data_IF_881505757770
#
_entry.id   IF_881505757770
#
_cell.length_a   1.000
_cell.length_b   1.000
_cell.length_c   1.000
_cell.angle_alpha   90.00
_cell.angle_beta   90.00
_cell.angle_gamma   90.00
#
_symmetry.space_group_name_H-M   'P 1'
#
loop_
_entity.id
_entity.type
_entity.pdbx_description
1 polymer ?
#
# COMPACT_ATOMS: atom_id res chain seq x y z
N UNK A 1 -34.22 -1.23 38.66
CA UNK A 1 -33.88 -0.27 38.12
C UNK A 1 -33.44 -0.36 36.95
N UNK A 2 -34.05 -0.29 35.54
CA UNK A 2 -33.36 -1.02 34.22
C UNK A 2 -31.90 -0.23 33.87
N UNK A 3 -31.79 1.24 34.03
CA UNK A 3 -30.79 2.27 33.88
C UNK A 3 -29.82 2.27 35.20
N UNK A 4 -28.76 1.87 35.28
CA UNK A 4 -27.91 1.72 36.20
C UNK A 4 -26.65 3.09 35.78
N UNK A 5 -25.96 3.36 36.86
CA UNK A 5 -25.86 3.87 37.83
C UNK A 5 -26.98 4.65 38.56
N UNK A 6 -27.86 4.71 39.46
CA UNK A 6 -28.87 5.38 39.49
C UNK A 6 -28.64 6.84 40.72
N UNK A 7 -28.68 8.32 39.77
CA UNK A 7 -28.46 8.98 41.35
C UNK A 7 -29.36 9.31 42.24
N UNK A 8 -30.71 9.27 41.74
CA UNK A 8 -31.95 9.53 42.63
C UNK A 8 -32.99 9.40 41.81
N UNK A 9 -34.59 9.05 42.98
CA UNK A 9 -35.51 8.79 42.94
C UNK A 9 -36.32 9.78 42.78
N UNK A 10 -36.94 10.15 41.72
CA UNK A 10 -38.09 11.01 41.46
C UNK A 10 -39.04 11.05 42.47
N UNK A 11 -40.03 10.42 41.19
CA UNK A 11 -41.19 9.67 42.21
C UNK A 11 -41.16 7.94 42.31
N UNK A 12 -42.26 7.88 42.85
CA UNK A 12 -42.54 6.36 43.21
C UNK A 12 -43.90 6.03 43.75
N UNK A 13 -44.51 5.74 42.87
CA UNK A 13 -46.01 4.89 43.21
C UNK A 13 -45.95 3.28 43.45
N UNK A 14 -46.74 3.07 44.72
CA UNK A 14 -47.33 1.37 44.30
C UNK A 14 -48.61 1.57 45.25
N UNK A 15 -48.60 0.54 44.86
CA UNK A 15 -50.05 -0.08 45.75
C UNK A 15 -49.94 -0.62 47.04
N UNK A 16 -50.64 0.05 47.98
CA UNK A 16 -50.43 0.03 48.97
C UNK A 16 -51.91 -0.51 49.79
N UNK A 17 -51.85 -1.52 50.75
CA UNK A 17 -52.88 -1.81 51.52
C UNK A 17 -52.89 -1.61 52.74
N UNK A 18 -54.37 -1.00 53.08
CA UNK A 18 -54.64 -0.23 54.39
C UNK A 18 -56.20 -0.91 54.87
N UNK A 19 -56.41 -0.91 56.12
CA UNK A 19 -57.59 -1.21 56.65
C UNK A 19 -57.66 -0.15 57.63
N UNK A 20 -59.09 0.44 57.25
CA UNK A 20 -59.91 1.89 57.68
C UNK A 20 -61.15 1.83 58.22
N UNK A 21 -61.40 2.18 59.39
CA UNK A 21 -63.33 2.37 59.87
C UNK A 21 -63.62 3.50 59.35
N UNK A 22 -64.99 3.31 58.41
CA UNK A 22 -65.46 4.35 57.67
C UNK A 22 -66.87 4.31 58.15
N UNK A 23 -68.05 5.19 58.17
CA UNK A 23 -68.73 5.18 58.70
C UNK A 23 -70.51 5.20 57.04
N UNK A 24 -71.69 4.02 57.50
CA UNK A 24 -72.21 3.59 56.66
C UNK A 24 -73.13 4.87 56.33
N UNK A 25 -73.07 5.48 55.57
CA UNK A 25 -74.29 6.52 54.91
C UNK A 25 -76.09 6.20 55.60
N UNK A 26 -76.47 7.09 55.85
CA UNK A 26 -77.67 7.17 56.61
C UNK A 26 -79.25 6.07 55.45
N UNK A 27 -78.60 6.25 54.27
CA UNK A 27 -79.11 6.17 53.07
C UNK A 27 -78.87 4.58 52.65
N UNK A 28 -79.73 3.59 52.68
CA UNK A 28 -79.20 2.47 52.13
C UNK A 28 -79.34 2.03 50.37
N UNK A 29 -77.91 1.45 50.22
CA UNK A 29 -77.95 1.37 48.90
C UNK A 29 -77.17 1.98 48.42
N UNK A 30 -76.51 3.26 49.20
CA UNK A 30 -75.37 4.14 48.42
C UNK A 30 -73.84 4.02 48.60
N UNK A 31 -73.51 4.99 47.84
CA UNK A 31 -71.90 4.55 47.89
C UNK A 31 -71.24 5.42 49.06
N UNK A 32 -70.11 4.78 49.85
CA UNK A 32 -69.32 5.43 50.58
C UNK A 32 -67.91 5.68 49.99
N UNK A 33 -67.67 6.81 50.26
CA UNK A 33 -66.28 7.22 49.70
C UNK A 33 -65.25 6.64 50.59
N UNK A 34 -64.10 6.41 50.14
CA UNK A 34 -62.64 5.72 50.62
C UNK A 34 -61.94 6.96 50.67
N UNK A 35 -61.58 7.50 52.29
CA UNK A 35 -60.38 8.31 52.28
C UNK A 35 -59.21 8.70 51.40
N UNK A 36 -58.79 6.97 51.27
CA UNK A 36 -57.65 7.06 50.46
C UNK A 36 -57.65 6.98 48.81
N UNK A 37 -57.55 7.69 47.72
CA UNK A 37 -57.40 7.58 46.41
C UNK A 37 -56.20 7.53 45.33
N UNK A 38 -56.50 6.99 44.38
CA UNK A 38 -56.99 6.07 43.92
C UNK A 38 -57.08 4.56 44.48
N UNK A 39 -58.62 4.39 44.74
CA UNK A 39 -58.81 3.09 45.15
C UNK A 39 -58.60 1.99 44.03
N UNK A 40 -57.81 0.72 44.27
CA UNK A 40 -57.29 -0.22 43.13
C UNK A 40 -58.46 -1.36 43.01
N UNK A 41 -58.50 -1.91 44.94
CA UNK A 41 -59.43 -2.77 44.98
C UNK A 41 -59.90 -2.65 46.66
N UNK A 42 -60.73 -3.74 46.58
CA UNK A 42 -61.18 -4.06 48.28
C UNK A 42 -61.32 -5.19 48.38
N UNK A 43 -60.23 -5.63 49.44
CA UNK A 43 -59.87 -6.71 49.82
C UNK A 43 -60.79 -7.23 51.12
N UNK A 44 -61.55 -6.94 51.44
CA UNK A 44 -62.49 -7.39 52.66
C UNK A 44 -63.10 -6.29 53.21
N UNK A 45 -64.53 -6.42 53.73
CA UNK A 45 -65.10 -5.33 54.41
C UNK A 45 -65.63 -6.40 55.55
N UNK A 46 -65.75 -5.91 57.04
CA UNK A 46 -66.51 -6.32 58.12
C UNK A 46 -66.89 -5.00 58.97
N UNK A 47 -68.15 -5.95 59.62
CA UNK A 47 -68.85 -4.63 60.61
C UNK A 47 -69.26 -5.43 61.94
N UNK A 48 -68.10 -4.70 62.75
CA UNK A 48 -68.61 -6.44 64.15
C UNK A 48 -67.86 -7.69 63.78
N UNK A 49 -68.96 -8.74 63.85
CA UNK A 49 -68.87 -10.02 63.37
C UNK A 49 -69.19 -10.59 61.94
N UNK A 50 -69.72 -9.89 61.29
CA UNK A 50 -70.48 -10.21 59.87
C UNK A 50 -69.40 -9.68 58.88
N UNK A 51 -69.14 -10.57 58.02
CA UNK A 51 -68.47 -10.28 57.09
C UNK A 51 -69.10 -10.44 55.69
N UNK A 52 -68.81 -8.81 54.67
CA UNK A 52 -69.73 -9.12 53.64
C UNK A 52 -68.59 -9.43 51.99
N UNK A 53 -69.89 -10.28 51.32
CA UNK A 53 -68.89 -10.56 50.29
C UNK A 53 -68.98 -9.43 48.70
N UNK A 54 -68.03 -9.34 48.65
CA UNK A 54 -67.28 -8.31 46.90
C UNK A 54 -68.42 -9.28 45.72
N UNK A 55 -68.93 -8.76 44.85
CA UNK A 55 -70.03 -9.30 44.14
C UNK A 55 -71.25 -9.53 44.60
N UNK A 56 -71.50 -9.77 45.55
CA UNK A 56 -72.73 -10.14 46.11
C UNK A 56 -73.66 -9.19 47.37
N UNK A 57 -72.72 -8.10 47.98
CA UNK A 57 -73.09 -7.59 48.91
C UNK A 57 -72.72 -5.78 48.69
N UNK A 58 -71.45 -5.98 48.17
CA UNK A 58 -70.77 -4.62 47.75
C UNK A 58 -70.09 -4.34 46.35
N UNK A 59 -69.65 -3.74 45.85
CA UNK A 59 -68.75 -3.46 44.59
C UNK A 59 -68.20 -2.86 44.72
N UNK A 60 -66.63 -2.20 44.07
CA UNK A 60 -66.40 -1.13 44.09
C UNK A 60 -66.78 -0.08 42.74
N UNK A 61 -66.76 1.26 43.33
CA UNK A 61 -67.26 2.12 42.26
C UNK A 61 -66.43 3.48 42.05
N UNK A 62 -65.03 3.46 41.44
CA UNK A 62 -64.74 4.41 41.67
C UNK A 62 -63.55 4.61 42.56
N UNK A 63 -64.05 5.46 43.74
CA UNK A 63 -63.26 5.26 45.11
C UNK A 63 -64.06 4.75 45.91
N UNK A 64 -65.40 4.58 45.75
CA UNK A 64 -66.32 4.36 46.92
C UNK A 64 -66.77 2.57 46.90
N UNK A 65 -67.06 2.54 47.76
CA UNK A 65 -67.53 1.39 48.51
C UNK A 65 -69.28 1.38 47.95
N UNK A 66 -69.91 0.63 47.18
CA UNK A 66 -70.83 0.87 46.49
C UNK A 66 -71.80 -0.60 47.09
N UNK A 67 -72.82 -0.24 47.92
CA UNK A 67 -73.74 -1.28 48.37
C UNK A 67 -75.22 -1.18 47.55
N UNK A 68 -75.22 -0.75 46.28
CA UNK A 68 -76.45 -1.14 45.54
C UNK A 68 -77.14 -2.27 45.29
N UNK A 69 -76.03 -3.06 45.21
CA UNK A 69 -76.49 -4.96 45.12
C UNK A 69 -77.53 -5.41 46.37
N UNK A 70 -77.92 -6.36 45.92
CA UNK A 70 -78.79 -6.65 46.86
C UNK A 70 -78.68 -8.20 48.15
N UNK A 71 -77.32 -7.83 48.21
CA UNK A 71 -76.91 -8.36 49.54
C UNK A 71 -76.78 -7.54 51.16
N UNK A 72 -75.85 -7.99 52.03
CA UNK A 72 -76.62 -7.43 53.18
C UNK A 72 -75.82 -6.48 52.84
N UNK A 73 -75.73 -5.04 54.02
CA UNK A 73 -75.11 -4.05 54.11
C UNK A 73 -75.44 -3.26 55.54
N UNK A 74 -74.43 -3.09 56.09
CA UNK A 74 -74.67 -2.29 57.59
C UNK A 74 -75.69 -1.21 57.62
N UNK A 75 -76.09 -1.40 58.86
CA UNK A 75 -76.95 -0.84 59.12
C UNK A 75 -76.71 0.98 59.23
N UNK A 76 -77.17 2.06 58.26
CA UNK A 76 -77.50 3.38 58.71
C UNK A 76 -76.45 4.02 59.71
N UNK A 77 -76.01 4.65 59.66
CA UNK A 77 -74.63 5.66 60.80
C UNK A 77 -74.31 4.20 61.89
N UNK A 78 -73.81 2.73 60.97
CA UNK A 78 -73.32 2.39 62.12
C UNK A 78 -71.54 2.38 61.01
N UNK A 79 -69.96 2.55 62.08
CA UNK A 79 -69.07 2.10 61.84
C UNK A 79 -68.80 0.68 61.00
N UNK A 80 -67.77 0.44 59.68
CA UNK A 80 -67.16 -0.47 59.29
C UNK A 80 -65.79 -0.58 58.85
N UNK A 81 -65.33 -1.62 58.87
CA UNK A 81 -63.84 -1.53 58.60
C UNK A 81 -63.60 -2.24 57.36
N UNK A 82 -63.01 -1.64 56.26
CA UNK A 82 -62.90 -1.88 55.23
C UNK A 82 -60.91 -1.78 54.98
N UNK A 83 -60.67 -3.08 54.30
CA UNK A 83 -59.82 -3.29 54.01
C UNK A 83 -59.34 -3.35 52.42
N UNK A 84 -58.79 -2.31 52.30
CA UNK A 84 -58.31 -1.95 50.67
C UNK A 84 -57.04 -1.14 50.30
N UNK A 85 -57.06 -2.05 48.62
CA UNK A 85 -55.99 -0.97 48.60
C UNK A 85 -55.97 -0.06 47.58
N UNK A 86 -55.15 0.60 47.52
CA UNK A 86 -54.74 1.79 47.02
C UNK A 86 -53.50 2.27 46.32
N UNK A 87 -53.48 3.16 45.31
CA UNK A 87 -51.96 3.59 44.54
C UNK A 87 -51.39 4.66 45.93
N UNK A 88 -50.75 4.81 46.57
CA UNK A 88 -50.14 5.84 47.13
C UNK A 88 -48.48 6.47 46.45
N UNK A 89 -48.81 7.86 46.59
CA UNK A 89 -47.73 8.00 45.93
C UNK A 89 -46.70 7.79 47.37
N UNK A 90 -45.29 7.47 47.16
CA UNK A 90 -44.50 7.24 48.34
C UNK A 90 -43.08 8.56 48.79
N UNK A 91 -43.34 8.68 49.73
CA UNK A 91 -41.92 10.01 50.19
C UNK A 91 -41.17 9.24 50.48
N UNK A 92 -40.12 9.71 49.61
CA UNK A 92 -38.42 9.59 49.46
C UNK A 92 -37.80 10.06 50.59
N UNK A 93 -37.20 9.10 51.18
CA UNK A 93 -36.52 9.22 52.66
C UNK A 93 -37.32 8.27 54.40
N UNK A 94 -38.80 8.40 53.77
CA UNK A 94 -40.03 7.87 55.13
C UNK A 94 -40.17 6.68 54.47
N UNK A 95 -40.46 6.53 53.10
CA UNK A 95 -41.52 5.22 52.77
C UNK A 95 -40.18 4.17 51.84
N UNK A 96 -39.83 4.94 51.24
CA UNK A 96 -38.38 4.86 50.37
C UNK A 96 -36.85 5.42 50.29
N UNK A 97 -36.17 4.03 50.22
CA UNK A 97 -34.66 5.15 49.48
C UNK A 97 -34.11 4.05 48.70
N UNK A 98 -33.47 5.01 48.45
CA UNK A 98 -32.46 4.62 47.44
C UNK A 98 -31.14 3.60 47.61
N UNK A 99 -30.88 2.34 47.50
CA UNK A 99 -29.83 1.20 48.22
C UNK A 99 -29.49 0.30 46.83
N UNK A 100 -28.09 0.45 46.22
CA UNK A 100 -27.17 0.45 45.44
C UNK A 100 -27.63 -0.10 44.35
N UNK A 101 -28.79 0.64 43.24
CA UNK A 101 -29.66 1.15 42.49
C UNK A 101 -30.58 0.30 42.65
N UNK A 102 -30.84 0.23 43.50
CA UNK A 102 -32.21 -0.37 43.91
C UNK A 102 -33.26 0.24 44.96
N UNK A 103 -34.88 0.50 45.01
CA UNK A 103 -35.55 0.90 45.75
C UNK A 103 -35.88 -0.03 46.65
N UNK A 104 -35.39 0.64 48.31
CA UNK A 104 -35.44 -0.29 49.50
C UNK A 104 -37.07 0.00 49.96
N UNK A 105 -37.87 -0.29 50.07
CA UNK A 105 -38.96 0.19 51.06
C UNK A 105 -38.83 0.23 52.49
N UNK A 106 -38.89 1.13 53.08
CA UNK A 106 -39.14 1.61 54.65
C UNK A 106 -40.13 2.23 54.75
N UNK A 107 -40.25 2.09 56.63
CA UNK A 107 -41.46 2.15 56.74
C UNK A 107 -42.30 0.91 57.23
N UNK A 108 -43.51 1.35 57.76
CA UNK A 108 -44.99 0.36 57.68
C UNK A 108 -45.71 0.05 56.56
N UNK A 109 -45.79 1.64 55.60
CA UNK A 109 -46.55 1.60 54.51
C UNK A 109 -46.22 0.83 53.26
N UNK A 110 -45.95 -0.47 53.16
CA UNK A 110 -45.35 -1.29 52.27
C UNK A 110 -46.37 -1.84 50.87
N UNK A 111 -45.41 -1.58 50.04
CA UNK A 111 -46.02 -2.39 49.07
C UNK A 111 -46.84 -3.86 48.92
N UNK A 112 -47.76 -4.06 48.44
CA UNK A 112 -48.29 -5.89 48.52
C UNK A 112 -47.48 -6.21 47.73
N UNK A 113 -47.50 -7.50 48.24
CA UNK A 113 -46.42 -8.51 47.75
C UNK A 113 -46.55 -9.06 46.08
N UNK A 114 -46.08 -9.26 45.67
CA UNK A 114 -46.62 -9.62 43.96
C UNK A 114 -47.02 -8.44 43.18
N UNK A 115 -47.04 -7.18 43.95
CA UNK A 115 -47.81 -6.37 43.24
C UNK A 115 -46.46 -5.21 42.21
N UNK A 116 -46.93 -4.35 41.19
CA UNK A 116 -45.96 -3.62 40.49
C UNK A 116 -46.15 -2.42 40.89
N UNK A 117 -44.70 -1.75 40.99
CA UNK A 117 -44.42 -0.34 41.34
C UNK A 117 -43.94 0.53 40.26
N UNK A 118 -44.42 1.86 40.17
CA UNK A 118 -44.11 2.87 39.41
C UNK A 118 -42.87 3.71 39.61
N UNK A 119 -41.98 4.16 38.88
CA UNK A 119 -41.03 5.03 39.38
C UNK A 119 -40.21 5.85 38.71
N UNK A 120 -39.71 7.13 38.94
CA UNK A 120 -39.53 8.29 37.62
C UNK A 120 -38.26 7.65 38.81
N UNK A 121 -36.87 8.04 37.91
CA UNK A 121 -35.47 8.26 38.67
C UNK A 121 -34.69 8.71 37.86
N UNK A 122 -33.33 9.56 38.34
CA UNK A 122 -32.34 10.27 37.23
C UNK A 122 -31.25 8.68 37.33
N UNK A 123 -30.90 8.44 36.41
CA UNK A 123 -29.23 8.25 36.64
C UNK A 123 -28.12 8.92 35.80
N UNK A 124 -26.82 8.18 36.17
CA UNK A 124 -25.98 9.04 35.37
C UNK A 124 -25.42 8.11 33.91
N UNK A 125 -25.59 9.41 33.08
CA UNK A 125 -24.99 9.07 31.68
C UNK A 125 -23.31 8.70 31.60
N UNK A 126 -22.79 8.03 30.81
CA UNK A 126 -21.17 8.07 30.44
C UNK A 126 -20.95 9.05 29.83
N UNK A 127 -19.82 9.78 29.49
CA UNK A 127 -19.35 10.26 28.31
C UNK A 127 -17.68 9.55 28.24
N UNK A 128 -17.47 10.26 26.88
CA UNK A 128 -16.32 10.13 25.64
C UNK A 128 -15.55 11.49 25.58
N UNK A 129 -14.20 12.05 25.68
CA UNK A 129 -13.61 12.97 25.51
C UNK A 129 -12.82 12.34 24.54
N UNK A 130 -12.29 13.31 24.23
CA UNK A 130 -11.11 13.11 22.95
C UNK A 130 -9.73 13.98 23.45
N UNK A 131 -8.80 13.56 23.71
CA UNK A 131 -7.52 14.55 23.77
C UNK A 131 -6.17 14.78 22.73
N UNK A 132 -5.90 15.62 22.31
CA UNK A 132 -5.13 15.93 21.63
C UNK A 132 -3.89 17.03 21.82
N UNK A 133 -3.00 16.72 20.83
CA UNK A 133 -1.78 18.04 21.33
C UNK A 133 -1.90 18.93 20.08
N UNK A 134 -1.78 20.09 20.30
CA UNK A 134 -1.62 21.59 19.25
C UNK A 134 -0.19 21.38 18.84
N UNK A 135 -0.33 22.03 17.74
CA UNK A 135 1.05 22.55 17.31
C UNK A 135 2.32 23.51 18.70
N UNK A 136 1.72 23.91 19.28
CA UNK A 136 2.66 24.53 20.42
C UNK A 136 2.51 23.69 21.44
N UNK A 137 2.69 22.65 21.50
CA UNK A 137 2.90 21.19 22.31
C UNK A 137 1.80 21.32 23.76
N UNK A 138 0.49 22.48 23.68
CA UNK A 138 -0.57 22.06 24.35
C UNK A 138 -1.42 20.75 23.88
N UNK A 139 -1.78 20.13 25.49
CA UNK A 139 -2.62 19.40 25.61
C UNK A 139 -3.97 19.79 25.72
N UNK A 140 -5.09 19.73 25.02
CA UNK A 140 -6.46 20.24 25.18
C UNK A 140 -7.36 18.83 24.97
N UNK A 141 -8.68 18.99 25.68
CA UNK A 141 -9.39 17.83 25.29
C UNK A 141 -10.89 18.33 25.22
N UNK A 142 -11.54 17.98 24.29
CA UNK A 142 -12.54 17.91 24.02
C UNK A 142 -13.72 17.26 24.46
N UNK A 143 -14.53 17.94 25.22
CA UNK A 143 -15.59 17.48 26.27
C UNK A 143 -16.81 16.68 25.36
N UNK A 144 -17.13 14.99 25.14
CA UNK A 144 -18.04 14.76 24.07
C UNK A 144 -19.27 15.28 25.04
N UNK A 145 -20.73 14.84 24.06
CA UNK A 145 -21.77 14.37 25.03
C UNK A 145 -22.26 13.63 26.08
N UNK A 146 -22.82 13.53 26.95
CA UNK A 146 -22.88 12.20 27.73
C UNK A 146 -24.26 11.41 27.23
N UNK A 147 -24.01 10.40 27.12
CA UNK A 147 -24.95 9.70 26.41
C UNK A 147 -24.61 8.13 27.16
N UNK A 148 -26.19 7.44 26.82
CA UNK A 148 -26.19 6.13 27.47
C UNK A 148 -25.02 4.95 26.73
N UNK A 149 -24.87 5.68 25.47
CA UNK A 149 -23.87 4.55 24.47
C UNK A 149 -23.11 6.21 24.11
N UNK A 150 -22.15 6.81 25.04
CA UNK A 150 -21.13 7.82 24.32
C UNK A 150 -19.97 7.61 23.34
N UNK A 151 -20.64 8.22 22.49
CA UNK A 151 -19.60 8.52 20.67
C UNK A 151 -18.02 9.62 21.21
N UNK A 152 -16.95 9.18 20.89
CA UNK A 152 -16.42 10.19 20.69
C UNK A 152 -16.29 11.13 20.15
N UNK A 153 -15.94 12.56 20.46
CA UNK A 153 -16.29 13.69 19.86
C UNK A 153 -15.09 13.44 18.54
N UNK A 154 -15.64 14.37 17.17
CA UNK A 154 -14.44 14.88 16.39
C UNK A 154 -13.72 15.63 17.03
N UNK A 155 -11.92 15.37 16.67
CA UNK A 155 -10.90 16.24 17.01
C UNK A 155 -10.97 17.34 15.35
N UNK A 156 -10.57 18.59 15.61
CA UNK A 156 -10.17 20.06 15.03
C UNK A 156 -9.10 19.30 14.29
N UNK A 157 -9.42 20.15 12.53
CA UNK A 157 -7.89 19.82 11.73
C UNK A 157 -6.60 20.47 12.46
N UNK A 158 -5.95 20.18 12.12
CA UNK A 158 -4.68 20.35 12.22
C UNK A 158 -3.89 20.27 13.95
N UNK A 159 -4.67 19.04 14.15
CA UNK A 159 -3.72 18.55 15.78
C UNK A 159 -3.39 17.37 15.84
N UNK A 160 -2.92 16.92 16.54
CA UNK A 160 -2.76 15.56 16.82
C UNK A 160 -3.58 14.50 17.93
N UNK A 161 -4.39 13.99 17.83
CA UNK A 161 -4.96 13.19 18.38
C UNK A 161 -4.01 12.37 19.23
N UNK A 162 -4.12 12.31 19.95
CA UNK A 162 -3.18 11.69 21.20
C UNK A 162 -4.36 9.98 21.65
N UNK A 163 -5.60 10.35 21.88
CA UNK A 163 -6.41 9.28 21.92
C UNK A 163 -7.84 9.71 22.65
N UNK A 164 -8.56 8.74 23.08
CA UNK A 164 -10.07 9.03 23.91
C UNK A 164 -9.72 8.95 25.05
N UNK A 165 -10.94 9.49 25.80
CA UNK A 165 -11.01 9.48 27.78
C UNK A 165 -12.39 8.53 28.09
N UNK A 166 -12.54 7.16 28.45
CA UNK A 166 -13.78 6.80 28.24
C UNK A 166 -13.92 7.48 30.08
N UNK A 167 -15.34 8.67 30.32
CA UNK A 167 -15.95 8.64 31.42
C UNK A 167 -17.21 7.66 31.84
N UNK A 168 -16.90 6.66 32.57
CA UNK A 168 -17.79 5.50 33.06
C UNK A 168 -19.11 6.32 33.93
N UNK A 169 -20.48 6.02 33.83
CA UNK A 169 -21.54 6.95 34.51
C UNK A 169 -20.97 6.29 36.59
N UNK A 170 -20.99 7.77 36.66
CA UNK A 170 -20.82 7.24 38.09
C UNK A 170 -19.66 6.95 38.78
N UNK A 171 -18.50 7.52 38.45
CA UNK A 171 -17.13 6.71 38.98
C UNK A 171 -15.97 8.18 38.56
N UNK A 172 -15.37 7.74 39.76
CA UNK A 172 -14.43 8.67 39.45
C UNK A 172 -12.77 8.35 38.51
N UNK A 173 -13.42 6.97 38.33
CA UNK A 173 -11.72 6.20 37.41
C UNK A 173 -12.02 6.50 35.92
N UNK A 174 -11.28 7.25 35.21
CA UNK A 174 -11.04 7.34 34.16
C UNK A 174 -10.48 6.15 32.87
N UNK A 175 -10.95 5.94 32.12
CA UNK A 175 -10.21 4.57 30.93
C UNK A 175 -9.65 5.38 30.16
N UNK A 176 -8.48 5.42 30.00
CA UNK A 176 -7.78 6.01 28.88
C UNK A 176 -7.57 5.11 27.78
N UNK A 177 -7.59 5.22 26.76
CA UNK A 177 -7.44 4.76 25.00
C UNK A 177 -6.76 5.63 24.39
N UNK A 178 -5.43 5.10 24.32
CA UNK A 178 -4.15 5.90 23.76
C UNK A 178 -4.03 5.59 22.00
N UNK A 179 -4.05 6.35 21.39
CA UNK A 179 -3.85 5.55 20.35
C UNK A 179 -2.66 5.57 19.26
N UNK A 180 -1.60 5.53 20.41
CA UNK A 180 0.14 5.77 20.33
C UNK A 180 0.51 6.38 18.95
N UNK A 181 0.41 7.37 18.39
CA UNK A 181 1.13 7.99 17.63
C UNK A 181 2.38 8.05 18.03
N UNK A 182 2.75 6.99 16.76
CA UNK A 182 4.35 6.77 17.13
C UNK A 182 5.28 7.58 15.43
N UNK A 183 5.87 8.38 16.07
CA UNK A 183 6.99 9.19 15.04
C UNK A 183 8.43 7.80 14.39
N UNK A 184 8.19 7.62 13.02
CA UNK A 184 8.64 7.01 12.62
C UNK A 184 9.87 7.60 11.57
N UNK A 185 11.12 7.38 11.69
CA UNK A 185 11.98 8.03 10.68
C UNK A 185 12.15 7.08 9.72
N UNK A 186 12.69 7.98 8.56
CA UNK A 186 12.39 7.07 7.07
C UNK A 186 13.42 5.92 7.51
N UNK A 187 14.72 5.59 8.12
CA UNK A 187 15.80 4.74 8.57
C UNK A 187 14.90 3.77 9.03
N UNK A 188 14.00 3.55 10.01
CA UNK A 188 12.93 2.87 10.81
C UNK A 188 12.20 2.08 9.62
N UNK A 189 11.71 3.22 8.94
CA UNK A 189 10.42 2.26 7.66
C UNK A 189 11.22 2.01 7.31
N UNK A 190 12.23 1.90 6.43
CA UNK A 190 13.11 1.18 5.47
C UNK A 190 13.64 -0.17 6.36
N UNK A 191 14.13 -0.34 7.87
CA UNK A 191 14.40 -1.67 8.08
C UNK A 191 13.03 -2.37 8.30
N UNK A 192 11.97 -1.77 8.63
CA UNK A 192 10.64 -2.66 8.62
C UNK A 192 10.11 -2.95 7.06
N UNK A 193 10.41 -2.22 6.23
CA UNK A 193 10.28 -2.50 4.57
C UNK A 193 11.24 -3.92 4.13
N UNK A 194 12.64 -3.88 4.65
CA UNK A 194 13.63 -4.90 4.90
C UNK A 194 13.60 -5.96 5.33
N UNK A 195 12.79 -6.26 6.46
CA UNK A 195 12.31 -7.04 7.51
C UNK A 195 11.08 -7.85 6.64
N UNK A 196 9.80 -7.22 6.07
CA UNK A 196 9.24 -7.48 5.61
C UNK A 196 9.02 -8.32 4.41
N UNK A 197 9.95 -7.43 3.21
CA UNK A 197 10.81 -8.06 2.19
C UNK A 197 11.01 -9.22 2.59
N UNK A 198 11.52 -9.20 3.37
CA UNK A 198 12.98 -10.63 4.21
C UNK A 198 11.74 -11.72 4.94
N UNK A 199 10.58 -11.33 5.29
CA UNK A 199 9.13 -12.13 5.66
C UNK A 199 8.77 -12.78 4.41
N UNK A 200 8.40 -11.94 3.48
CA UNK A 200 7.48 -12.03 2.09
C UNK A 200 8.65 -13.21 1.55
N UNK A 201 9.91 -13.26 1.62
CA UNK A 201 10.84 -14.37 0.61
C UNK A 201 11.15 -15.08 1.43
N UNK A 202 10.82 -15.42 3.12
CA UNK A 202 10.71 -16.84 3.53
C UNK A 202 9.71 -17.37 3.64
N UNK A 203 8.49 -16.69 3.49
CA UNK A 203 7.34 -17.56 3.73
C UNK A 203 7.25 -18.03 1.84
N UNK A 204 7.61 -17.34 0.75
CA UNK A 204 6.91 -17.72 -0.59
C UNK A 204 7.93 -19.54 -0.46
N UNK A 205 9.68 -19.39 0.15
CA UNK A 205 10.21 -20.64 0.16
C UNK A 205 9.23 -21.55 1.22
N UNK A 206 9.27 -21.47 2.30
CA UNK A 206 8.02 -22.08 3.11
C UNK A 206 6.59 -22.90 2.28
N UNK A 207 6.32 -22.08 1.38
CA UNK A 207 4.99 -22.59 0.69
C UNK A 207 5.69 -23.34 -0.69
N UNK A 208 7.05 -22.94 -1.21
CA UNK A 208 7.83 -23.87 -2.08
C UNK A 208 8.57 -25.33 -1.37
N UNK A 209 8.49 -25.18 -0.37
CA UNK A 209 9.33 -26.04 0.30
C UNK A 209 7.46 -27.59 0.38
N UNK A 210 6.67 -26.84 1.40
CA UNK A 210 5.58 -27.06 1.71
C UNK A 210 4.91 -28.20 0.00
N UNK A 211 4.61 -27.39 -0.88
CA UNK A 211 4.38 -28.01 -2.18
C UNK A 211 5.57 -29.22 -2.78
N UNK A 212 6.93 -28.82 -2.77
CA UNK A 212 7.61 -29.94 -2.96
C UNK A 212 7.71 -30.39 -1.92
N UNK A 213 7.50 -30.62 -0.89
CA UNK A 213 6.99 -32.09 0.06
C UNK A 213 5.85 -32.79 -0.46
N UNK A 214 4.80 -32.53 -0.84
CA UNK A 214 3.77 -32.47 -0.93
C UNK A 214 3.49 -33.54 -2.37
N UNK A 215 4.27 -33.21 -3.19
CA UNK A 215 4.63 -33.72 -5.06
C UNK A 215 5.08 -35.18 -5.00
N UNK A 216 5.97 -35.61 -3.94
CA UNK A 216 5.77 -36.82 -4.32
C UNK A 216 6.00 -37.99 -3.10
N UNK A 217 6.01 -39.22 -3.29
CA UNK A 217 5.80 -40.14 -1.55
C UNK A 217 6.67 -39.58 -1.10
N UNK A 218 6.62 -39.58 0.10
CA UNK A 218 7.14 -39.16 1.77
C UNK A 218 8.35 -40.06 2.28
N UNK A 219 8.29 -41.57 1.87
CA UNK A 219 9.42 -42.62 1.89
C UNK A 219 10.59 -42.53 1.75
N UNK A 220 11.03 -41.43 0.19
CA UNK A 220 11.76 -41.07 -0.55
C UNK A 220 12.87 -40.11 -0.16
N UNK A 221 12.50 -38.98 0.68
CA UNK A 221 12.77 -37.39 0.56
C UNK A 221 13.87 -37.18 1.95
N UNK A 222 14.87 -36.72 1.62
CA UNK A 222 15.94 -36.72 2.25
C UNK A 222 16.40 -35.30 2.32
N UNK A 223 15.42 -34.37 3.18
CA UNK A 223 15.92 -32.81 3.08
C UNK A 223 14.84 -32.38 1.68
N UNK A 224 14.51 -31.14 1.15
CA UNK A 224 14.10 -30.31 0.46
C UNK A 224 14.64 -29.25 0.20
N UNK A 225 15.34 -29.06 -0.88
CA UNK A 225 16.14 -27.66 -1.47
C UNK A 225 15.43 -26.97 -2.55
N UNK A 226 14.60 -25.65 -2.38
CA UNK A 226 13.64 -25.68 -3.21
C UNK A 226 14.13 -23.97 -3.15
N UNK A 227 14.01 -23.20 -4.69
CA UNK A 227 14.68 -22.02 -5.28
C UNK A 227 13.40 -21.51 -6.04
N UNK A 228 13.38 -20.36 -6.10
CA UNK A 228 12.19 -18.88 -6.37
C UNK A 228 13.07 -18.50 -7.95
N UNK A 229 14.34 -18.80 -7.76
CA UNK A 229 15.33 -18.13 -8.88
C UNK A 229 14.55 -16.86 -8.89
N UNK A 230 14.68 -15.99 -7.73
CA UNK A 230 14.36 -14.51 -7.81
C UNK A 230 16.16 -13.78 -7.50
N UNK A 231 16.70 -14.68 -6.42
CA UNK A 231 18.20 -14.03 -6.61
C UNK A 231 18.85 -15.74 -6.36
N UNK A 232 20.50 -15.28 -6.13
CA UNK A 232 21.59 -16.02 -6.45
C UNK A 232 21.54 -16.44 -4.81
N UNK A 233 20.76 -16.24 -3.75
CA UNK A 233 21.15 -16.51 -2.19
C UNK A 233 21.37 -17.64 -1.88
N UNK A 234 20.83 -18.66 -2.10
CA UNK A 234 20.70 -20.24 -2.56
C UNK A 234 21.92 -20.96 -3.10
N UNK A 235 22.30 -20.24 -4.31
CA UNK A 235 23.55 -20.34 -5.18
C UNK A 235 24.75 -20.20 -4.78
N UNK A 236 25.50 -21.20 -5.16
CA UNK A 236 27.52 -21.04 -4.68
C UNK A 236 27.76 -20.29 -5.46
N UNK A 237 27.90 -19.30 -5.67
CA UNK A 237 28.26 -17.96 -6.54
C UNK A 237 30.00 -18.14 -6.52
N UNK A 238 30.43 -18.38 -5.63
CA UNK A 238 32.12 -18.70 -5.27
C UNK A 238 32.40 -19.85 -5.83
N UNK A 239 32.32 -20.87 -6.61
CA UNK A 239 32.63 -21.76 -7.44
C UNK A 239 33.20 -21.40 -8.61
N UNK A 240 34.24 -22.06 -8.63
CA UNK A 240 34.97 -21.35 -9.93
C UNK A 240 34.49 -21.66 -11.23
N UNK A 241 33.56 -22.84 -11.67
CA UNK A 241 32.69 -23.19 -12.50
C UNK A 241 30.95 -22.67 -12.27
N UNK A 242 30.95 -21.69 -11.92
CA UNK A 242 29.41 -20.78 -11.43
C UNK A 242 28.98 -20.16 -12.52
N UNK A 243 28.63 -20.87 -13.23
CA UNK A 243 28.21 -20.21 -14.75
C UNK A 243 26.32 -20.08 -15.11
N UNK A 244 25.82 -19.85 -14.07
CA UNK A 244 24.29 -19.83 -13.89
C UNK A 244 24.14 -18.52 -14.27
N UNK A 245 22.56 -18.39 -15.03
CA UNK A 245 21.78 -17.04 -15.20
C UNK A 245 20.17 -17.25 -14.79
N UNK A 246 19.90 -15.97 -14.07
CA UNK A 246 18.66 -16.45 -13.69
C UNK A 246 17.99 -15.02 -14.90
N UNK A 247 16.90 -15.57 -15.12
CA UNK A 247 15.92 -14.77 -15.63
C UNK A 247 14.93 -13.74 -14.85
N UNK A 248 14.84 -12.90 -14.21
CA UNK A 248 14.30 -12.61 -13.31
C UNK A 248 12.71 -12.10 -14.18
N UNK A 249 12.03 -12.35 -15.34
CA UNK A 249 11.32 -12.15 -15.74
C UNK A 249 10.17 -13.72 -15.28
N UNK A 250 11.25 -14.59 -15.71
CA UNK A 250 10.31 -16.03 -16.37
C UNK A 250 10.54 -16.83 -15.09
N UNK A 251 11.80 -16.25 -13.96
CA UNK A 251 12.35 -16.96 -13.07
C UNK A 251 12.19 -18.23 -13.26
N UNK A 252 13.59 -18.40 -14.17
CA UNK A 252 13.85 -19.74 -14.72
C UNK A 252 15.58 -19.49 -14.82
N UNK A 253 16.11 -20.66 -14.42
CA UNK A 253 17.89 -20.50 -14.77
C UNK A 253 18.01 -21.23 -15.91
N UNK A 254 18.91 -20.26 -16.58
CA UNK A 254 19.71 -20.74 -17.91
C UNK A 254 21.02 -20.30 -17.73
N UNK A 255 21.84 -21.38 -18.59
CA UNK A 255 23.10 -21.36 -18.86
C UNK A 255 23.31 -19.47 -19.35
N UNK A 256 24.50 -19.30 -18.98
CA UNK A 256 25.12 -17.69 -19.57
C UNK A 256 25.27 -17.72 -21.00
N UNK A 257 24.93 -16.46 -21.04
CA UNK A 257 24.73 -16.34 -22.78
C UNK A 257 25.72 -15.39 -22.98
N UNK A 258 26.43 -15.69 -23.94
CA UNK A 258 27.49 -15.02 -24.33
C UNK A 258 26.57 -14.36 -26.30
N UNK A 259 26.83 -13.24 -26.11
CA UNK A 259 25.89 -12.27 -27.40
C UNK A 259 27.46 -12.22 -28.06
N UNK A 260 27.01 -13.03 -29.42
CA UNK A 260 29.01 -11.79 -30.02
C UNK A 260 27.82 -11.77 -31.40
N UNK A 261 28.23 -10.66 -32.07
CA UNK A 261 28.07 -9.85 -33.06
C UNK A 261 29.45 -10.62 -34.26
N UNK A 262 28.07 -11.82 -35.17
CA UNK A 262 28.88 -12.17 -36.16
C UNK A 262 28.93 -11.34 -37.03
N UNK A 263 29.90 -10.78 -38.21
CA UNK A 263 29.85 -9.79 -39.69
C UNK A 263 29.71 -11.31 -40.45
N UNK A 264 29.30 -10.85 -41.37
CA UNK A 264 29.34 -12.08 -42.28
C UNK A 264 30.29 -11.93 -43.57
N UNK A 265 31.34 -13.01 -43.08
CA UNK A 265 31.99 -13.23 -44.31
C UNK A 265 31.86 -13.89 -45.34
N UNK A 266 32.52 -13.69 -46.80
CA UNK A 266 32.14 -14.29 -47.84
C UNK A 266 33.45 -14.91 -47.87
N UNK A 267 33.42 -16.31 -48.16
CA UNK A 267 34.56 -16.71 -48.80
C UNK A 267 34.52 -16.56 -50.21
N UNK A 268 35.37 -15.88 -50.79
CA UNK A 268 35.56 -15.89 -52.41
C UNK A 268 36.16 -16.34 -53.14
N UNK A 269 36.91 -17.92 -52.61
CA UNK A 269 37.30 -19.05 -53.13
C UNK A 269 36.21 -20.05 -53.42
N UNK A 270 35.24 -19.82 -53.04
CA UNK A 270 34.64 -21.01 -53.00
C UNK A 270 32.78 -20.83 -52.87
N UNK A 271 32.53 -19.34 -53.59
CA UNK A 271 31.04 -18.55 -53.75
C UNK A 271 31.60 -18.16 -54.49
N UNK A 272 30.88 -18.01 -55.95
CA UNK A 272 30.65 -17.43 -57.01
C UNK A 272 29.68 -16.26 -56.68
N UNK A 273 29.71 -15.17 -56.44
CA UNK A 273 28.88 -13.89 -55.75
C UNK A 273 29.65 -12.61 -56.83
N UNK A 274 28.47 -11.93 -56.32
CA UNK A 274 28.60 -10.58 -57.24
C UNK A 274 28.80 -9.04 -55.99
N UNK A 275 29.15 -8.63 -55.76
CA UNK A 275 29.57 -7.68 -55.03
C UNK A 275 29.15 -6.31 -55.47
N UNK A 276 28.08 -5.69 -54.99
CA UNK A 276 27.27 -4.49 -55.17
C UNK A 276 27.43 -3.59 -53.81
N UNK A 277 28.46 -3.22 -53.36
CA UNK A 277 29.01 -2.72 -52.09
C UNK A 277 28.36 -2.67 -51.42
N UNK A 278 27.13 -2.32 -50.82
CA UNK A 278 26.52 -3.08 -49.74
C UNK A 278 25.59 -4.31 -50.34
N UNK A 279 25.60 -4.70 -51.21
CA UNK A 279 24.30 -5.75 -51.48
C UNK A 279 25.73 -7.10 -52.46
N UNK A 280 24.96 -8.30 -51.78
CA UNK A 280 25.75 -9.13 -52.47
C UNK A 280 24.50 -9.69 -52.89
N UNK A 281 24.61 -9.82 -54.25
CA UNK A 281 23.66 -11.18 -55.36
C UNK A 281 25.00 -11.52 -55.81
N UNK A 282 23.83 -13.01 -56.02
CA UNK A 282 24.18 -14.22 -57.21
C UNK A 282 24.67 -13.35 -58.46
N UNK A 283 25.68 -14.06 -58.90
CA UNK A 283 26.07 -13.62 -60.48
C UNK A 283 24.69 -13.54 -60.90
N UNK A 284 24.72 -12.50 -62.05
CA UNK A 284 23.75 -12.09 -63.17
C UNK A 284 24.37 -11.66 -63.62
N UNK A 285 23.72 -11.77 -65.39
CA UNK A 285 24.04 -10.73 -66.39
C UNK A 285 22.89 -9.99 -67.25
N UNK A 286 23.52 -8.99 -67.17
CA UNK A 286 22.64 -7.89 -67.13
C UNK A 286 22.35 -7.83 -69.03
N UNK A 287 20.98 -7.89 -69.12
CA UNK A 287 20.47 -8.02 -70.39
C UNK A 287 19.61 -6.72 -70.54
N UNK A 288 20.51 -6.10 -71.88
CA UNK A 288 19.79 -4.35 -72.32
C UNK A 288 18.29 -4.08 -72.39
N UNK A 289 17.60 -4.08 -71.77
CA UNK A 289 16.04 -3.74 -71.84
C UNK A 289 15.65 -2.74 -73.06
N UNK A 290 16.39 -1.84 -72.96
CA UNK A 290 16.22 -0.29 -73.80
C UNK A 290 17.81 0.12 -74.13
N UNK A 291 17.81 0.07 -75.56
CA UNK A 291 19.30 0.91 -75.84
C UNK A 291 18.57 1.81 -76.96
N UNK A 292 19.76 3.02 -76.75
CA UNK A 292 20.02 4.24 -77.71
C UNK A 292 20.97 4.39 -78.52
N UNK A 293 21.52 3.87 -79.23
CA UNK A 293 22.72 3.96 -79.94
C UNK A 293 22.83 5.09 -80.94
N UNK A 294 21.99 5.92 -81.19
CA UNK A 294 22.10 6.74 -82.13
C UNK A 294 21.72 7.95 -81.21
N UNK A 295 22.93 8.93 -80.61
CA UNK A 295 23.38 10.22 -80.31
C UNK A 295 23.16 11.09 -81.09
N UNK A 296 23.43 12.42 -81.69
CA UNK A 296 23.26 13.17 -82.36
C UNK A 296 24.65 14.05 -81.87
N UNK A 297 24.03 14.64 -81.07
CA UNK A 297 24.90 15.90 -80.33
C UNK A 297 25.25 15.23 -78.33
N UNK A 298 25.87 15.72 -77.71
CA UNK A 298 26.12 15.78 -76.40
C UNK A 298 25.82 17.16 -75.73
N UNK A 299 24.50 16.97 -74.92
CA UNK A 299 24.16 17.99 -73.76
C UNK A 299 24.32 17.41 -72.63
N UNK A 300 25.50 17.96 -71.43
CA UNK A 300 25.19 17.86 -69.89
C UNK A 300 23.61 17.64 -69.88
N UNK A 301 23.21 16.63 -69.00
CA UNK A 301 22.23 17.05 -68.32
C UNK A 301 21.11 17.96 -67.18
N UNK A 302 22.56 18.46 -66.94
CA UNK A 302 22.36 19.77 -66.51
C UNK A 302 23.62 21.30 -66.83
N UNK A 303 23.07 21.89 -68.06
CA UNK A 303 24.25 22.93 -68.29
C UNK A 303 24.87 23.87 -67.32
N UNK A 304 24.43 23.87 -66.15
CA UNK A 304 25.12 24.83 -65.39
C UNK A 304 25.59 24.13 -64.44
N UNK A 305 25.31 23.14 -64.42
CA UNK A 305 26.24 22.11 -63.54
C UNK A 305 27.84 21.68 -63.94
N UNK A 306 28.84 22.41 -62.97
CA UNK A 306 29.93 21.58 -63.64
C UNK A 306 30.47 20.42 -62.60
N UNK A 307 30.14 19.45 -63.30
CA UNK A 307 31.13 18.72 -62.99
C UNK A 307 32.52 18.36 -62.22
N UNK A 308 32.40 18.62 -61.03
CA UNK A 308 34.00 18.63 -60.62
C UNK A 308 33.95 16.84 -60.30
N UNK A 309 35.50 16.25 -60.79
CA UNK A 309 35.74 15.05 -60.14
C UNK A 309 35.27 15.16 -58.92
N UNK A 310 34.76 14.64 -58.08
CA UNK A 310 34.58 14.42 -56.36
C UNK A 310 35.12 13.61 -56.10
N UNK A 311 36.27 13.89 -55.60
CA UNK A 311 37.03 12.80 -54.82
C UNK A 311 36.17 12.08 -53.62
N UNK A 312 35.82 10.81 -53.74
CA UNK A 312 35.55 9.61 -53.07
C UNK A 312 36.46 8.97 -51.96
N UNK A 313 35.78 9.06 -50.89
CA UNK A 313 36.77 8.47 -49.14
C UNK A 313 35.89 6.82 -49.46
N UNK A 314 36.18 6.03 -48.86
CA UNK A 314 35.62 4.94 -48.16
C UNK A 314 36.63 4.43 -47.26
N UNK A 315 36.05 4.08 -46.07
CA UNK A 315 36.51 3.63 -44.80
C UNK A 315 35.42 2.39 -44.85
N UNK A 316 36.71 1.64 -44.32
CA UNK A 316 36.69 -0.27 -43.65
C UNK A 316 37.04 -0.06 -42.58
N UNK A 317 36.52 -0.56 -41.43
CA UNK A 317 35.06 -0.88 -41.41
C UNK A 317 34.36 1.10 -41.39
N UNK A 318 33.09 1.03 -41.89
CA UNK A 318 32.40 2.17 -42.19
C UNK A 318 31.55 2.58 -40.73
N UNK A 319 30.97 1.60 -39.99
CA UNK A 319 30.40 1.55 -39.12
C UNK A 319 31.02 0.62 -37.74
N UNK A 320 31.04 1.11 -36.87
CA UNK A 320 31.21 -0.41 -35.68
C UNK A 320 30.31 -0.22 -34.55
N UNK A 321 30.18 -1.49 -34.01
CA UNK A 321 28.91 -1.73 -32.79
C UNK A 321 30.17 -2.67 -31.67
N UNK A 322 29.93 -2.13 -30.69
CA UNK A 322 30.47 -3.21 -29.46
C UNK A 322 29.74 -3.18 -27.97
N UNK A 323 29.95 -3.97 -27.23
CA UNK A 323 29.50 -3.79 -25.82
C UNK A 323 30.77 -3.97 -25.26
N UNK A 324 31.12 -3.16 -23.85
CA UNK A 324 32.50 -3.14 -22.81
C UNK A 324 31.11 -3.72 -21.89
N UNK A 325 31.68 -4.90 -21.07
CA UNK A 325 31.81 -5.53 -19.18
C UNK A 325 32.92 -4.94 -18.54
N UNK A 326 32.42 -3.77 -17.79
CA UNK A 326 33.30 -3.82 -16.55
C UNK A 326 32.72 -4.34 -15.43
N UNK A 327 33.36 -5.37 -14.71
CA UNK A 327 33.42 -5.67 -13.79
C UNK A 327 33.78 -4.76 -12.06
N UNK A 328 32.75 -4.05 -11.37
CA UNK A 328 33.33 -3.31 -10.70
C UNK A 328 32.84 -4.11 -8.90
N UNK A 329 34.15 -4.91 -8.42
CA UNK A 329 34.09 -5.38 -6.68
C UNK A 329 34.25 -4.43 -6.31
N UNK A 330 33.07 -4.15 -4.91
CA UNK A 330 32.91 -3.18 -4.20
C UNK A 330 32.82 -3.82 -2.87
N UNK A 331 34.30 -3.82 -1.95
CA UNK A 331 33.89 -4.65 -0.51
C UNK A 331 33.17 -3.59 0.01
N UNK A 332 32.10 -3.74 0.95
CA UNK A 332 31.31 -2.89 2.01
C UNK A 332 31.75 -3.46 3.36
N UNK A 333 31.92 -2.60 3.83
CA UNK A 333 32.21 -2.81 5.81
C UNK A 333 31.15 -2.66 6.01
N UNK A 334 30.42 -3.69 7.10
CA UNK A 334 29.29 -3.77 7.48
C UNK A 334 29.42 -3.25 8.97
N UNK A 335 28.82 -2.50 9.86
CA UNK A 335 28.24 -1.30 10.82
C UNK A 335 28.22 -2.26 12.00
N UNK A 336 28.76 -3.65 12.08
CA UNK A 336 29.08 -4.71 12.76
C UNK A 336 29.47 -5.63 12.69
N UNK A 337 30.55 -5.86 11.89
CA UNK A 337 31.56 -6.44 12.04
C UNK A 337 31.89 -6.88 13.47
N UNK A 338 31.73 -8.18 13.59
CA UNK A 338 32.22 -8.55 14.81
C UNK A 338 33.77 -8.66 15.05
N UNK A 339 34.37 -8.56 16.10
CA UNK A 339 35.63 -8.20 16.03
C UNK A 339 36.78 -9.67 16.10
N UNK A 340 36.20 -10.73 15.55
CA UNK A 340 36.83 -11.99 15.83
C UNK A 340 36.38 -12.63 14.63
N UNK A 341 35.54 -12.38 13.38
CA UNK A 341 35.71 -12.78 12.74
C UNK A 341 36.24 -12.30 10.93
N UNK A 342 37.70 -12.52 11.43
CA UNK A 342 38.61 -12.48 9.78
C UNK A 342 38.04 -13.43 8.76
N UNK A 343 37.57 -12.25 7.58
CA UNK A 343 37.42 -12.86 6.68
C UNK A 343 35.93 -12.86 5.78
N UNK A 344 34.61 -12.58 6.49
CA UNK A 344 33.77 -12.58 5.96
C UNK A 344 33.31 -11.66 4.95
N UNK A 345 33.66 -10.89 4.21
CA UNK A 345 33.62 -9.82 3.20
C UNK A 345 31.97 -10.52 2.72
N UNK A 346 30.58 -9.48 3.07
CA UNK A 346 29.61 -9.75 1.86
C UNK A 346 29.88 -9.45 0.66
N UNK A 347 30.23 -9.78 -0.34
CA UNK A 347 30.04 -9.59 -1.72
C UNK A 347 28.54 -9.44 -2.64
N UNK A 348 28.30 -8.62 -2.58
CA UNK A 348 26.96 -8.32 -3.49
C UNK A 348 27.32 -7.84 -4.85
N UNK A 349 26.92 -9.00 -5.70
CA UNK A 349 26.89 -8.80 -6.89
C UNK A 349 25.67 -8.10 -6.97
N UNK A 350 25.74 -6.80 -7.46
CA UNK A 350 24.73 -5.72 -8.17
C UNK A 350 24.85 -5.20 -9.90
N UNK A 351 24.15 -5.64 -10.49
CA UNK A 351 24.13 -4.89 -11.94
C UNK A 351 24.14 -3.25 -11.26
N UNK A 352 25.25 -2.45 -11.23
CA UNK A 352 24.91 -0.84 -10.98
C UNK A 352 24.18 -0.13 -12.01
N UNK A 353 24.73 -0.42 -13.21
CA UNK A 353 24.19 0.36 -13.98
C UNK A 353 24.24 -0.19 -15.41
N UNK A 354 23.56 0.04 -17.05
CA UNK A 354 23.58 0.07 -18.09
C UNK A 354 23.54 1.17 -18.32
N UNK A 355 25.28 1.59 -19.15
CA UNK A 355 25.25 3.06 -19.66
C UNK A 355 25.85 3.19 -21.04
N UNK A 356 25.73 4.44 -21.81
CA UNK A 356 26.03 4.18 -23.10
C UNK A 356 27.41 4.64 -22.79
N UNK A 357 28.66 3.81 -23.43
CA UNK A 357 30.08 3.94 -23.69
C UNK A 357 30.33 5.55 -24.32
N UNK A 358 31.24 5.93 -23.54
CA UNK A 358 31.05 7.77 -23.69
C UNK A 358 31.88 7.84 -24.90
N UNK A 359 33.08 6.80 -25.03
CA UNK A 359 34.25 7.25 -25.44
C UNK A 359 34.48 5.94 -27.44
N UNK A 360 34.53 6.10 -28.33
CA UNK A 360 34.77 5.22 -29.32
C UNK A 360 36.22 4.65 -28.97
N UNK A 361 35.82 3.34 -28.70
CA UNK A 361 37.22 1.99 -28.75
C UNK A 361 37.96 2.51 -30.25
N UNK A 362 39.69 2.04 -29.87
CA UNK A 362 40.51 2.61 -30.24
C UNK A 362 40.67 1.12 -31.69
N UNK A 363 40.62 1.28 -32.87
CA UNK A 363 40.55 0.52 -34.11
C UNK A 363 41.60 0.94 -35.12
N UNK A 364 41.87 0.10 -35.72
CA UNK A 364 42.61 0.63 -37.15
C UNK A 364 41.33 0.39 -38.29
N UNK A 365 41.37 1.49 -39.16
CA UNK A 365 40.05 1.88 -40.66
C UNK A 365 41.07 1.78 -41.53
N UNK A 366 40.62 0.73 -42.28
CA UNK A 366 41.35 1.40 -43.96
C UNK A 366 40.17 2.19 -44.55
N UNK A 367 41.13 2.65 -45.21
CA UNK A 367 40.57 4.05 -46.31
C UNK A 367 41.16 3.92 -47.65
N UNK A 368 40.53 3.94 -48.76
CA UNK A 368 40.67 4.24 -49.93
C UNK A 368 39.57 5.30 -50.44
N UNK A 369 40.72 6.06 -51.00
CA UNK A 369 40.52 7.24 -51.66
C UNK A 369 40.41 7.54 -53.10
N UNK A 370 39.30 7.82 -53.65
CA UNK A 370 39.26 7.57 -55.07
C UNK A 370 39.31 9.01 -56.06
N UNK A 371 39.76 9.68 -56.94
CA UNK A 371 39.29 10.79 -57.88
C UNK A 371 40.20 12.42 -57.28
N UNK A 372 41.22 12.02 -56.48
CA UNK A 372 41.98 13.02 -56.25
C UNK A 372 42.92 13.45 -57.23
N UNK A 373 43.49 14.54 -57.35
CA UNK A 373 44.59 14.69 -58.42
C UNK A 373 45.78 13.44 -58.21
N UNK A 374 46.28 13.46 -59.95
CA UNK A 374 47.48 12.22 -60.25
C UNK A 374 48.89 12.51 -59.31
N UNK A 375 49.24 11.99 -59.05
CA UNK A 375 50.46 12.16 -58.08
C UNK A 375 50.22 13.56 -56.60
N UNK A 376 48.97 13.60 -56.47
CA UNK A 376 48.80 14.23 -55.27
C UNK A 376 49.57 13.73 -54.15
N UNK A 377 50.27 15.01 -53.91
CA UNK A 377 51.25 14.50 -52.25
C UNK A 377 50.82 15.29 -51.03
N UNK A 378 51.33 14.28 -49.91
CA UNK A 378 51.20 14.72 -49.24
C UNK A 378 49.50 15.16 -48.16
N UNK A 379 48.66 14.17 -48.77
CA UNK A 379 47.50 13.93 -48.36
C UNK A 379 47.80 13.35 -46.74
N UNK A 380 46.39 14.30 -45.74
CA UNK A 380 46.66 14.79 -44.08
C UNK A 380 45.07 14.00 -44.12
N UNK A 381 44.86 14.14 -42.82
CA UNK A 381 43.54 13.33 -42.34
C UNK A 381 43.18 13.75 -41.25
N UNK A 382 42.14 14.00 -40.22
CA UNK A 382 41.94 14.52 -39.10
C UNK A 382 40.39 13.42 -38.82
N UNK A 383 40.24 12.93 -37.78
CA UNK A 383 39.41 12.56 -37.23
C UNK A 383 38.63 13.24 -36.35
N UNK A 384 37.22 13.78 -36.43
CA UNK A 384 36.73 14.81 -35.48
C UNK A 384 37.63 15.72 -35.27
N UNK A 385 38.42 16.41 -36.27
CA UNK A 385 39.44 17.35 -36.12
C UNK A 385 40.65 17.01 -35.36
N UNK A 386 40.93 16.17 -34.70
CA UNK A 386 42.24 15.40 -34.21
C UNK A 386 42.96 14.90 -35.37
N UNK A 387 44.28 15.41 -35.47
CA UNK A 387 44.91 15.00 -36.78
C UNK A 387 45.76 13.19 -36.60
N UNK A 388 45.21 12.31 -37.47
CA UNK A 388 45.72 11.04 -38.08
C UNK A 388 47.07 10.81 -38.41
N UNK A 389 47.85 9.19 -37.93
CA UNK A 389 48.64 8.95 -39.02
C UNK A 389 48.33 8.42 -39.63
N UNK A 390 48.20 8.46 -41.55
CA UNK A 390 48.40 7.71 -42.31
C UNK A 390 49.44 7.17 -42.56
N UNK A 391 49.13 5.12 -42.79
CA UNK A 391 50.11 3.90 -43.22
C UNK A 391 49.55 3.98 -44.39
N UNK A 392 50.85 4.12 -45.45
CA UNK A 392 50.11 3.66 -46.99
C UNK A 392 50.24 1.96 -47.35
N UNK A 393 48.86 1.52 -48.04
CA UNK A 393 49.13 0.38 -48.00
C UNK A 393 48.41 0.27 -49.27
N UNK A 394 48.82 -1.08 -50.15
CA UNK A 394 48.58 -1.72 -51.04
C UNK A 394 48.97 -1.04 -52.33
N UNK A 395 50.18 -0.89 -52.25
CA UNK A 395 50.91 -0.04 -53.04
C UNK A 395 50.81 1.17 -53.17
N UNK A 396 49.97 2.04 -52.97
CA UNK A 396 50.56 3.36 -52.28
C UNK A 396 51.90 3.89 -51.73
N UNK A 397 52.16 5.26 -51.93
CA UNK A 397 53.43 6.04 -51.77
C UNK A 397 53.33 6.18 -50.36
N UNK A 398 54.28 6.81 -49.31
CA UNK A 398 54.22 7.76 -47.82
C UNK A 398 54.61 9.08 -48.57
N UNK A 399 53.81 10.58 -48.54
CA UNK A 399 54.39 11.30 -49.16
C UNK A 399 55.31 11.81 -48.28
N UNK A 400 55.73 13.44 -48.96
CA UNK A 400 57.28 13.86 -48.35
C UNK A 400 57.08 14.51 -47.17
N UNK A 401 55.90 14.04 -46.87
CA UNK A 401 56.05 14.71 -45.09
C UNK A 401 55.44 13.57 -44.21
N UNK A 402 55.90 13.57 -43.19
CA UNK A 402 55.72 12.04 -42.12
C UNK A 402 53.97 12.18 -42.11
N UNK A 403 53.62 10.88 -41.92
CA UNK A 403 52.19 11.08 -41.53
C UNK A 403 51.54 10.86 -42.62
N UNK A 404 51.73 11.77 -43.85
CA UNK A 404 50.66 11.38 -45.12
C UNK A 404 50.87 10.36 -46.13
N UNK A 405 50.10 10.30 -47.02
CA UNK A 405 49.68 9.64 -48.10
C UNK A 405 50.20 10.53 -49.63
N UNK A 406 50.38 9.28 -50.50
CA UNK A 406 50.38 10.32 -52.08
C UNK A 406 49.60 9.68 -52.70
N UNK A 407 48.60 10.19 -53.61
CA UNK A 407 48.07 9.29 -54.80
C UNK A 407 48.71 9.04 -55.87
N UNK A 408 48.38 7.28 -56.58
CA UNK A 408 49.03 7.53 -57.76
C UNK A 408 49.00 8.37 -59.26
N UNK A 409 49.31 7.68 -60.57
CA UNK A 409 48.78 8.39 -61.01
C UNK A 409 47.35 8.40 -61.95
N UNK A 410 46.50 7.45 -61.40
CA UNK A 410 45.14 7.50 -61.53
C UNK A 410 44.31 8.54 -59.67
N UNK A 411 44.77 9.14 -59.31
CA UNK A 411 44.10 9.88 -58.01
C UNK A 411 44.03 8.87 -57.52
N UNK A 412 44.30 7.73 -57.31
CA UNK A 412 43.87 6.38 -56.34
C UNK A 412 44.86 7.05 -54.78
N UNK A 413 44.59 6.10 -53.91
CA UNK A 413 45.52 5.41 -52.37
C UNK A 413 44.68 5.13 -51.74
N UNK A 414 45.53 3.85 -51.03
CA UNK A 414 44.77 3.14 -49.54
C UNK A 414 45.62 3.59 -48.29
N UNK A 415 45.59 3.42 -47.16
CA UNK A 415 46.32 3.74 -46.58
C UNK A 415 45.30 3.37 -44.92
N UNK A 416 46.14 2.94 -44.07
CA UNK A 416 45.29 2.79 -42.77
C UNK A 416 45.40 4.05 -41.57
N UNK A 417 44.94 4.41 -40.81
CA UNK A 417 45.14 5.00 -39.56
C UNK A 417 44.38 4.39 -37.98
N UNK A 418 44.94 4.29 -36.87
CA UNK A 418 44.46 4.22 -35.74
C UNK A 418 43.27 5.17 -35.21
N UNK A 419 41.79 5.06 -34.99
CA UNK A 419 41.34 6.51 -34.23
C UNK A 419 41.93 6.79 -33.19
N UNK A 420 42.10 7.72 -33.02
CA UNK A 420 42.44 8.36 -31.44
C UNK A 420 41.73 8.44 -29.95
N UNK A 421 41.91 8.34 -29.47
CA UNK A 421 41.61 8.43 -28.23
C UNK A 421 40.77 9.19 -27.50
N UNK A 422 39.94 8.74 -26.56
CA UNK A 422 38.91 10.13 -26.30
C UNK A 422 38.07 10.94 -27.05
N UNK A 423 37.64 10.12 -28.71
CA UNK A 423 37.02 10.14 -28.71
C UNK A 423 35.94 9.88 -28.71
N UNK A 424 34.27 11.10 -28.66
CA UNK A 424 32.93 10.79 -28.44
C UNK A 424 32.15 9.46 -29.23
N UNK A 425 31.37 8.86 -28.51
CA UNK A 425 30.64 7.28 -29.51
C UNK A 425 29.71 8.54 -30.46
N UNK A 426 29.41 7.79 -31.61
CA UNK A 426 28.09 8.62 -32.48
C UNK A 426 29.24 8.97 -33.58
N UNK A 427 27.89 9.47 -34.73
CA UNK A 427 28.40 9.78 -36.05
C UNK A 427 29.55 10.61 -36.07
N UNK A 428 31.00 10.53 -36.59
CA UNK A 428 32.23 10.89 -36.75
C UNK A 428 32.49 11.41 -37.81
N UNK A 429 33.39 12.58 -38.37
CA UNK A 429 33.58 13.23 -39.35
C UNK A 429 35.10 12.54 -39.36
N UNK A 430 35.01 12.44 -40.72
CA UNK A 430 36.97 11.92 -41.01
C UNK A 430 37.05 12.63 -42.62
N UNK A 431 37.81 14.05 -41.77
CA UNK A 431 38.35 14.65 -43.40
C UNK A 431 39.48 14.44 -43.81
N UNK A 432 39.81 14.54 -44.66
CA UNK A 432 41.20 14.04 -46.11
C UNK A 432 41.46 15.57 -46.48
N UNK A 433 42.15 15.85 -47.06
CA UNK A 433 42.84 17.63 -47.66
C UNK A 433 44.18 17.10 -48.07
N UNK A 434 44.63 18.03 -49.65
CA UNK A 434 45.88 18.32 -49.87
C UNK A 434 46.27 19.64 -49.16
N UNK A 435 47.00 19.93 -48.94
CA UNK A 435 47.52 21.88 -49.05
C UNK A 435 48.38 21.81 -50.34
N UNK A 436 47.73 22.22 -51.66
CA UNK A 436 48.09 22.60 -52.95
C UNK A 436 49.49 23.53 -52.95
#
# INVERSE_FOLDING_TARGET
>A
LNSKPVKALQTVTATVEKTQTITRGNVAGTSDLLPMTPVVDIVSIQAGSTSYVKGTDFQLSGDAVDWSLAGAEPSGGTSYTVTYRYTKLMVIGTDVTLDNNGVKWLGSDRPVPNSTFQTTYEFFLGRKDVYYLTYQGEVHVIHGQSDMNPYPPSSPPDVLELGELYLPPNSSAVVVSNRKPKRLTMLELRSLLERLERAEYNQALADLDRAAQNSDPSLAKKGVFTDNFTNFERSDVTHPDFDAMINPREKTVQLAVENSFIEMQVNQAASTVRFHERLITLPYTEEVLIDQPFATETMNVNPYQVFGNLATIRLTPSHDTWVETSTVTQSVWGWWADWRSTGTTRTETKVILDEQVPFIRQREVTVVGEGFEPNSDNIKATFDGIPVNLTPINGSAAGTLPNTVRANAQGRFSCTFMIPANVRTGTREVYFWNEV
#
